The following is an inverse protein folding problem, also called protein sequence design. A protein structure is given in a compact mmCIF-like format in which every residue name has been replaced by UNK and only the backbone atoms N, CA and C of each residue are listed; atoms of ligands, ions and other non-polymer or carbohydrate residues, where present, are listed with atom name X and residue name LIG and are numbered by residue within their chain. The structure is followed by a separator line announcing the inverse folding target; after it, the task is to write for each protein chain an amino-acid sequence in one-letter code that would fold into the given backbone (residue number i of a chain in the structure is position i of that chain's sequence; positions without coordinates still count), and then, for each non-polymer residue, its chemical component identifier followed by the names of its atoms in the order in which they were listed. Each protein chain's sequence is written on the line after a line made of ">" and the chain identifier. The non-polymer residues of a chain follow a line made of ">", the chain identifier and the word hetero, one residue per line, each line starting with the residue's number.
data_IF_839274482382
#
_entry.id   IF_839274482382
#
_cell.length_a   1.000
_cell.length_b   1.000
_cell.length_c   1.000
_cell.angle_alpha   90.00
_cell.angle_beta   90.00
_cell.angle_gamma   90.00
#
_symmetry.space_group_name_H-M   'P 1'
#
loop_
_entity.id
_entity.type
_entity.pdbx_description
1 polymer ?
#
# COMPACT_ATOMS: atom_id res chain seq x y z
N UNK A 1 7.85 5.41 -27.08
CA UNK A 1 8.30 6.86 -27.16
C UNK A 1 7.71 7.94 -28.19
N UNK A 2 7.25 7.02 -29.64
CA UNK A 2 6.29 7.81 -30.95
C UNK A 2 6.03 8.83 -30.54
N UNK A 3 4.31 8.30 -29.37
CA UNK A 3 3.38 9.55 -29.30
C UNK A 3 3.21 10.15 -28.01
N UNK A 4 4.26 10.46 -26.79
CA UNK A 4 4.98 11.40 -26.33
C UNK A 4 5.72 12.68 -27.24
N UNK A 5 6.53 12.08 -28.30
CA UNK A 5 7.41 13.09 -28.87
C UNK A 5 6.37 13.78 -29.54
N UNK A 6 5.70 13.29 -30.55
CA UNK A 6 4.54 13.35 -31.16
C UNK A 6 3.31 14.55 -30.63
N UNK A 7 2.75 14.10 -29.14
CA UNK A 7 2.27 15.31 -28.54
C UNK A 7 3.16 16.67 -27.95
N UNK A 8 4.57 16.81 -27.94
CA UNK A 8 5.41 17.58 -27.88
C UNK A 8 6.23 17.63 -26.33
N UNK A 9 6.65 16.75 -26.05
CA UNK A 9 6.93 16.69 -24.75
C UNK A 9 8.24 17.46 -24.68
N UNK A 10 8.86 18.03 -24.08
CA UNK A 10 9.93 18.96 -23.56
C UNK A 10 11.13 17.32 -23.23
N UNK A 11 10.69 16.88 -22.32
CA UNK A 11 11.40 15.88 -21.21
C UNK A 11 10.76 14.61 -21.64
N UNK A 12 11.75 13.45 -21.59
CA UNK A 12 10.80 11.64 -21.79
C UNK A 12 11.61 11.01 -21.09
N UNK A 13 10.67 10.48 -20.08
CA UNK A 13 11.59 9.55 -18.96
C UNK A 13 10.52 8.17 -19.53
N UNK A 14 11.70 7.19 -18.74
CA UNK A 14 10.92 6.02 -19.38
C UNK A 14 11.50 4.68 -17.88
N UNK A 15 10.78 3.88 -17.95
CA UNK A 15 11.26 2.49 -17.13
C UNK A 15 11.13 1.53 -18.14
N UNK A 16 11.85 0.74 -18.26
CA UNK A 16 12.45 -0.50 -18.74
C UNK A 16 12.33 -1.68 -17.62
N UNK A 17 11.33 -2.72 -18.25
CA UNK A 17 11.45 -3.84 -17.57
C UNK A 17 10.78 -4.14 -16.03
N UNK A 18 10.62 -3.14 -15.64
CA UNK A 18 10.24 -3.04 -14.12
C UNK A 18 8.08 -3.18 -14.33
N UNK A 19 8.22 -4.29 -13.44
CA UNK A 19 6.84 -4.79 -13.81
C UNK A 19 6.17 -4.15 -12.89
N UNK A 20 4.54 -3.74 -13.10
CA UNK A 20 3.97 -3.11 -12.81
C UNK A 20 3.52 -3.08 -10.63
N UNK A 21 4.25 -4.82 -10.40
CA UNK A 21 4.23 -4.51 -9.00
C UNK A 21 5.36 -3.90 -8.20
N UNK A 22 6.32 -3.96 -9.12
CA UNK A 22 7.52 -2.76 -8.27
C UNK A 22 7.14 -1.16 -7.41
N UNK A 23 7.72 -1.35 -6.47
CA UNK A 23 7.34 -0.04 -5.59
C UNK A 23 9.08 0.87 -6.78
N UNK A 24 9.72 0.72 -7.44
CA UNK A 24 10.38 1.37 -7.67
C UNK A 24 10.20 2.03 -8.90
N UNK A 25 10.37 3.24 -9.43
CA UNK A 25 10.37 3.75 -10.75
C UNK A 25 11.21 4.95 -10.90
N UNK A 26 12.13 5.05 -11.05
CA UNK A 26 13.64 5.81 -11.13
C UNK A 26 12.84 6.45 -12.38
N UNK A 27 12.25 6.14 -13.36
CA UNK A 27 11.69 6.80 -15.21
C UNK A 27 10.70 7.98 -13.97
N UNK A 28 9.48 7.74 -13.36
CA UNK A 28 8.49 8.45 -12.85
C UNK A 28 9.32 9.26 -11.74
N UNK A 29 9.95 8.88 -10.54
CA UNK A 29 10.37 10.10 -10.23
C UNK A 29 11.40 10.67 -10.64
N UNK A 30 12.36 10.49 -11.69
CA UNK A 30 12.86 11.60 -12.20
C UNK A 30 12.19 12.71 -12.77
N UNK A 31 10.96 12.29 -13.51
CA UNK A 31 10.03 13.16 -14.10
C UNK A 31 9.58 14.16 -13.24
N UNK A 32 9.33 13.61 -11.43
CA UNK A 32 8.27 14.10 -10.97
C UNK A 32 9.20 15.40 -9.86
N UNK A 33 10.50 15.05 -10.12
CA UNK A 33 11.49 15.87 -9.75
C UNK A 33 12.15 17.10 -10.57
N UNK A 34 11.95 16.81 -12.03
CA UNK A 34 12.05 17.99 -12.78
C UNK A 34 10.77 19.03 -13.42
N UNK A 35 9.76 18.62 -12.61
CA UNK A 35 8.66 19.31 -12.93
C UNK A 35 8.46 20.55 -12.12
N UNK A 36 7.80 21.47 -12.66
CA UNK A 36 7.50 22.44 -11.77
C UNK A 36 5.95 23.05 -12.02
N UNK A 37 5.50 23.87 -11.06
CA UNK A 37 4.26 24.73 -11.06
C UNK A 37 3.97 25.32 -12.84
N UNK A 38 2.83 25.08 -12.88
CA UNK A 38 2.20 25.16 -14.60
C UNK A 38 2.66 24.29 -15.53
N UNK A 39 3.81 23.01 -15.46
CA UNK A 39 4.01 22.15 -16.18
C UNK A 39 3.35 20.86 -16.01
N UNK A 40 2.91 20.17 -17.23
CA UNK A 40 2.07 18.80 -17.70
C UNK A 40 3.00 17.71 -17.41
N UNK A 41 2.64 16.93 -16.33
CA UNK A 41 3.08 15.10 -16.31
C UNK A 41 2.34 14.44 -17.78
N UNK A 42 2.57 14.21 -18.64
CA UNK A 42 2.12 13.65 -19.85
C UNK A 42 2.87 12.16 -19.93
N UNK A 43 1.27 10.97 -20.40
CA UNK A 43 1.74 9.53 -19.97
C UNK A 43 0.99 9.47 -21.28
N UNK A 44 1.71 8.06 -21.80
CA UNK A 44 0.86 7.61 -22.79
C UNK A 44 0.10 6.60 -22.63
N UNK A 45 -0.65 6.15 -21.04
CA UNK A 45 -1.35 5.38 -20.39
C UNK A 45 -1.36 5.19 -18.98
N UNK A 46 -2.66 5.67 -18.85
CA UNK A 46 -2.49 4.96 -16.87
C UNK A 46 -2.06 3.68 -16.43
N UNK A 47 -2.12 2.95 -17.13
CA UNK A 47 -1.49 1.68 -16.60
C UNK A 47 -0.48 1.42 -16.31
N UNK A 48 0.89 2.48 -17.22
CA UNK A 48 2.05 2.62 -17.02
C UNK A 48 2.31 2.99 -15.95
N UNK A 49 1.55 3.58 -15.29
CA UNK A 49 2.05 5.01 -13.46
C UNK A 49 1.29 3.61 -12.82
N UNK A 50 0.54 2.31 -13.09
CA UNK A 50 0.46 1.16 -12.29
C UNK A 50 -1.20 0.63 -12.42
N UNK A 51 -0.92 -0.47 -11.32
CA UNK A 51 -2.43 -1.27 -11.59
C UNK A 51 -3.65 -0.55 -11.11
N UNK A 52 -2.91 0.45 -9.83
CA UNK A 52 -3.71 0.71 -8.39
C UNK A 52 -4.91 2.28 -8.99
N UNK A 53 -5.59 2.27 -9.42
CA UNK A 53 -6.17 3.01 -9.10
C UNK A 53 -6.03 4.05 -7.85
N UNK A 54 -6.07 3.79 -6.83
CA UNK A 54 -5.96 4.49 -5.44
C UNK A 54 -4.85 5.51 -5.66
N UNK A 55 -3.42 4.53 -6.58
CA UNK A 55 -2.07 5.19 -5.81
C UNK A 55 -2.08 6.76 -7.45
N UNK A 56 -2.64 6.29 -8.44
CA UNK A 56 -3.33 7.01 -9.31
C UNK A 56 -3.83 8.18 -8.85
N UNK A 57 -4.60 8.39 -8.00
CA UNK A 57 -5.52 9.38 -7.58
C UNK A 57 -4.64 10.35 -6.63
N UNK A 58 -3.70 9.14 -6.10
CA UNK A 58 -2.96 10.03 -4.74
C UNK A 58 -2.01 10.66 -5.68
N UNK A 59 -1.29 10.30 -6.45
CA UNK A 59 -0.28 10.82 -7.95
C UNK A 59 -0.61 12.05 -8.15
N UNK A 60 -2.34 11.90 -8.63
CA UNK A 60 -2.73 13.07 -9.40
C UNK A 60 -2.98 14.20 -8.97
N UNK A 61 -3.48 13.64 -7.45
CA UNK A 61 -4.03 15.22 -6.18
C UNK A 61 -2.50 15.74 -5.68
N UNK A 62 -1.28 14.82 -5.38
CA UNK A 62 -0.12 15.49 -5.51
C UNK A 62 0.54 16.49 -6.48
N UNK A 63 0.04 16.11 -7.59
CA UNK A 63 0.33 16.92 -8.63
C UNK A 63 -0.43 18.54 -8.64
N UNK A 64 -1.63 18.35 -8.21
CA UNK A 64 -2.54 19.06 -8.20
C UNK A 64 -2.59 20.03 -7.36
N UNK A 65 -1.69 19.37 -5.89
CA UNK A 65 -1.04 20.10 -4.48
C UNK A 65 0.14 21.22 -5.00
N UNK A 66 0.92 20.55 -6.13
CA UNK A 66 2.28 21.59 -6.61
C UNK A 66 2.00 22.59 -7.96
N UNK A 67 0.55 22.79 -8.53
CA UNK A 67 0.05 23.03 -9.84
C UNK A 67 0.60 22.66 -10.84
N UNK A 68 0.75 21.23 -10.93
CA UNK A 68 1.11 20.57 -11.73
C UNK A 68 0.00 19.66 -12.92
N UNK A 69 -0.22 19.94 -13.96
CA UNK A 69 -1.33 19.42 -14.37
C UNK A 69 -0.92 17.81 -15.11
N UNK A 70 -1.91 16.79 -14.96
CA UNK A 70 -1.84 16.14 -15.62
C UNK A 70 -2.75 15.82 -16.92
N UNK A 71 -1.80 14.55 -17.88
CA UNK A 71 -2.63 14.51 -18.99
C UNK A 71 -2.01 12.79 -19.11
N UNK A 72 -3.29 12.33 -20.13
CA UNK A 72 -3.08 10.87 -20.63
C UNK A 72 -3.40 10.72 -21.35
N UNK A 73 -2.49 10.01 -22.56
CA UNK A 73 -2.80 10.46 -24.57
C UNK A 73 -4.39 9.73 -24.75
N UNK A 74 -4.23 8.29 -24.57
CA UNK A 74 -4.97 7.56 -24.49
C UNK A 74 -6.25 7.22 -24.08
N UNK A 75 -6.19 7.65 -23.13
CA UNK A 75 -7.53 7.79 -22.20
C UNK A 75 -7.92 9.16 -22.56
N UNK A 76 -7.71 10.25 -22.79
CA UNK A 76 -7.65 11.20 -23.27
C UNK A 76 -8.36 12.03 -22.03
N UNK A 77 -8.07 12.03 -20.79
CA UNK A 77 -7.86 12.24 -19.78
C UNK A 77 -6.95 13.64 -19.79
N UNK A 78 -7.27 14.99 -19.39
CA UNK A 78 -6.63 15.99 -19.07
C UNK A 78 -7.22 17.25 -17.94
N UNK A 79 -6.30 17.34 -16.92
CA UNK A 79 -6.67 18.19 -15.63
C UNK A 79 -6.92 19.55 -16.14
N UNK A 80 -6.32 19.76 -17.44
CA UNK A 80 -6.41 21.32 -17.80
C UNK A 80 -7.92 21.47 -18.05
N UNK A 81 -8.76 20.42 -18.48
CA UNK A 81 -10.15 20.77 -19.00
C UNK A 81 -11.07 20.26 -17.98
N UNK A 82 -11.62 21.27 -18.15
CA UNK A 82 -13.47 20.86 -16.75
C UNK A 82 -13.72 19.83 -16.85
N UNK A 83 -13.67 19.03 -17.95
CA UNK A 83 -14.31 17.92 -18.31
C UNK A 83 -13.52 17.14 -18.17
N UNK A 84 -11.91 16.82 -18.25
CA UNK A 84 -10.71 15.85 -17.79
C UNK A 84 -10.57 16.15 -16.15
N UNK A 85 -11.20 17.19 -15.84
CA UNK A 85 -10.87 17.16 -13.88
C UNK A 85 -12.22 16.40 -13.18
N UNK A 86 -13.48 16.26 -13.81
CA UNK A 86 -14.66 15.60 -13.60
C UNK A 86 -14.11 14.05 -13.78
N UNK A 87 -13.74 13.64 -14.88
CA UNK A 87 -13.64 12.32 -15.01
C UNK A 87 -12.81 11.75 -14.11
N UNK A 88 -11.89 12.99 -13.40
CA UNK A 88 -10.81 12.62 -12.63
C UNK A 88 -11.05 12.40 -11.22
N UNK A 89 -11.86 13.44 -10.91
CA UNK A 89 -13.05 13.25 -9.59
C UNK A 89 -13.58 11.83 -9.79
N UNK A 90 -14.73 11.64 -10.93
CA UNK A 90 -15.50 10.21 -10.82
C UNK A 90 -14.25 9.55 -10.64
N UNK A 91 -13.50 9.09 -11.14
CA UNK A 91 -12.73 8.07 -10.75
C UNK A 91 -12.12 7.41 -9.28
N UNK A 92 -11.78 8.91 -8.59
CA UNK A 92 -11.80 8.78 -7.38
C UNK A 92 -12.30 8.64 -6.42
N UNK A 93 -13.93 9.05 -6.93
CA UNK A 93 -15.41 8.67 -5.52
C UNK A 93 -14.85 6.73 -6.31
N UNK A 94 -15.00 6.12 -7.20
CA UNK A 94 -14.96 4.76 -7.70
C UNK A 94 -14.03 4.33 -6.86
N UNK A 95 -12.92 4.73 -6.73
CA UNK A 95 -11.73 3.88 -6.05
C UNK A 95 -12.13 3.87 -4.41
N UNK A 96 -12.39 5.50 -4.20
CA UNK A 96 -12.51 5.22 -3.17
C UNK A 96 -13.76 4.23 -2.08
N UNK A 97 -15.60 4.01 -3.58
CA UNK A 97 -16.20 3.07 -3.03
C UNK A 97 -15.54 1.78 -2.88
N UNK A 98 -14.92 1.57 -3.89
CA UNK A 98 -13.88 0.03 -4.03
C UNK A 98 -13.56 -0.06 -2.36
N UNK A 99 -12.68 0.98 -2.43
CA UNK A 99 -11.95 0.35 -1.24
C UNK A 99 -12.94 0.21 0.47
N UNK A 100 -13.75 0.69 0.03
CA UNK A 100 -15.31 0.89 1.31
C UNK A 100 -15.58 -0.44 1.37
N UNK A 101 -16.13 -0.97 -0.04
CA UNK A 101 -16.55 -2.30 -0.02
C UNK A 101 -15.86 -3.41 0.42
N UNK A 102 -13.90 -3.00 0.43
CA UNK A 102 -13.21 -4.33 0.67
C UNK A 102 -13.31 -4.13 1.77
N UNK A 103 -13.04 -3.23 2.83
CA UNK A 103 -13.10 -2.57 3.79
C UNK A 103 -14.22 -3.81 4.56
N UNK A 104 -15.20 -3.22 4.31
CA UNK A 104 -16.30 -3.74 4.51
C UNK A 104 -17.17 -5.25 4.92
N UNK A 105 -16.51 -5.90 3.71
CA UNK A 105 -16.10 -7.57 3.33
C UNK A 105 -15.70 -8.33 4.21
N UNK A 106 -14.44 -7.81 4.66
CA UNK A 106 -13.00 -7.53 5.62
C UNK A 106 -13.79 -8.08 6.83
N UNK A 107 -14.11 -6.83 7.56
CA UNK A 107 -15.29 -6.77 8.60
C UNK A 107 -15.92 -7.44 8.51
N UNK A 108 -16.66 -7.86 8.13
CA UNK A 108 -18.08 -8.83 7.97
C UNK A 108 -17.54 -10.21 7.92
N UNK A 109 -16.39 -10.47 6.75
CA UNK A 109 -15.53 -11.96 7.60
C UNK A 109 -14.56 -11.96 8.70
N UNK A 110 -14.26 -11.04 9.47
CA UNK A 110 -13.51 -11.34 10.95
C UNK A 110 -14.29 -11.20 12.12
N UNK A 111 -15.51 -10.46 11.46
CA UNK A 111 -16.75 -11.01 12.53
C UNK A 111 -17.37 -12.17 12.82
N UNK A 112 -17.91 -12.59 11.57
CA UNK A 112 -18.03 -14.09 11.40
C UNK A 112 -16.88 -15.38 11.55
N UNK A 113 -15.82 -14.76 11.35
CA UNK A 113 -14.68 -15.87 11.98
C UNK A 113 -14.87 -15.35 13.34
N UNK A 114 -14.96 -14.79 14.09
CA UNK A 114 -15.15 -14.41 15.52
C UNK A 114 -16.42 -15.58 16.13
N UNK A 115 -17.23 -15.30 15.39
CA UNK A 115 -18.76 -15.63 15.93
C UNK A 115 -18.27 -17.01 15.73
N UNK A 116 -17.58 -18.20 14.88
CA UNK A 116 -17.73 -19.14 14.92
C UNK A 116 -16.31 -19.81 16.13
N UNK A 117 -15.94 -18.96 16.51
CA UNK A 117 -15.00 -19.16 17.45
C UNK A 117 -13.54 -19.26 16.84
N UNK A 118 -13.31 -18.65 15.46
CA UNK A 118 -12.01 -19.16 15.14
C UNK A 118 -10.81 -17.97 15.70
N UNK A 119 -9.83 -18.47 15.68
CA UNK A 119 -8.60 -17.04 16.63
C UNK A 119 -8.14 -16.42 15.13
N UNK A 120 -8.49 -14.94 15.71
CA UNK A 120 -8.04 -14.37 14.70
C UNK A 120 -6.26 -13.36 14.61
N UNK A 121 -5.71 -13.70 14.05
CA UNK A 121 -4.52 -13.11 13.94
C UNK A 121 -3.05 -13.98 13.94
N UNK A 122 -2.29 -13.27 14.14
CA UNK A 122 -1.19 -14.43 14.03
C UNK A 122 -1.38 -15.59 15.36
N UNK A 123 -0.90 -16.86 14.77
CA UNK A 123 -0.69 -18.01 15.88
C UNK A 123 0.18 -17.81 17.29
N UNK A 124 -0.27 -18.49 17.88
CA UNK A 124 0.34 -18.30 19.71
C UNK A 124 1.55 -18.61 19.47
N UNK A 125 2.86 -18.15 19.47
CA UNK A 125 4.00 -18.72 19.49
C UNK A 125 4.13 -20.09 20.09
N UNK A 126 3.80 -19.57 20.73
CA UNK A 126 3.45 -20.90 22.12
C UNK A 126 2.01 -21.75 22.64
N UNK A 127 1.67 -22.91 22.25
CA UNK A 127 0.70 -23.53 22.78
C UNK A 127 0.31 -23.31 24.14
N UNK A 128 -1.04 -24.00 24.56
CA UNK A 128 -1.58 -23.87 25.95
C UNK A 128 -0.66 -24.63 26.90
N UNK A 129 -0.53 -25.74 26.88
CA UNK A 129 0.48 -26.90 27.22
C UNK A 129 2.28 -25.91 27.84
N UNK A 130 2.56 -25.31 26.02
CA UNK A 130 4.10 -25.01 26.39
C UNK A 130 4.08 -23.68 26.84
N UNK A 131 2.61 -23.06 27.23
CA UNK A 131 2.86 -21.53 28.24
C UNK A 131 2.92 -22.08 29.29
N UNK A 132 1.88 -23.37 30.14
CA UNK A 132 2.23 -23.41 31.29
C UNK A 132 3.42 -23.72 31.64
N UNK A 133 4.40 -24.94 31.05
CA UNK A 133 5.12 -25.10 30.95
C UNK A 133 6.25 -23.84 31.22
N UNK A 134 6.67 -23.18 30.09
CA UNK A 134 7.47 -21.44 29.94
C UNK A 134 6.96 -20.70 31.74
N UNK A 135 5.96 -21.02 32.11
CA UNK A 135 5.48 -20.29 33.05
C UNK A 135 6.43 -20.98 34.62
N UNK A 136 6.11 -22.28 34.50
CA UNK A 136 6.84 -23.17 35.50
C UNK A 136 7.85 -23.04 35.28
N UNK A 137 8.79 -23.23 34.16
CA UNK A 137 10.67 -22.79 34.33
C UNK A 137 11.00 -22.09 34.85
N UNK A 138 10.40 -20.39 34.19
CA UNK A 138 10.26 -18.92 34.64
C UNK A 138 10.64 -18.68 35.72
N UNK A 139 9.74 -19.85 36.96
CA UNK A 139 10.58 -19.34 38.40
C UNK A 139 11.55 -19.77 39.00
N UNK A 140 12.43 -20.77 37.65
CA UNK A 140 13.60 -21.76 38.32
C UNK A 140 14.74 -20.74 37.67
N UNK A 141 14.43 -20.08 35.89
CA UNK A 141 15.16 -20.17 35.31
C UNK A 141 15.08 -18.95 34.73
N UNK A 142 16.05 -18.03 33.78
CA UNK A 142 16.40 -16.91 33.50
C UNK A 142 15.43 -17.36 32.19
N UNK A 143 14.97 -15.72 31.94
CA UNK A 143 13.73 -15.51 30.43
C UNK A 143 14.65 -16.06 29.12
N UNK A 144 15.98 -15.75 29.43
CA UNK A 144 16.55 -16.20 28.03
C UNK A 144 16.93 -17.72 28.07
N UNK A 145 17.70 -18.16 28.99
CA UNK A 145 17.20 -19.77 28.87
C UNK A 145 15.88 -20.95 28.26
N UNK A 146 15.09 -19.81 29.11
CA UNK A 146 13.26 -20.98 28.82
C UNK A 146 13.06 -20.12 26.81
N UNK A 147 13.74 -18.64 26.73
CA UNK A 147 13.16 -18.52 25.52
C UNK A 147 14.31 -19.47 24.48
N UNK A 148 15.11 -19.93 24.58
CA UNK A 148 16.05 -20.74 23.70
C UNK A 148 15.19 -22.17 23.78
N UNK A 149 15.04 -22.39 24.72
CA UNK A 149 14.16 -23.98 25.28
C UNK A 149 13.28 -24.24 24.40
N UNK A 150 12.11 -22.96 24.04
CA UNK A 150 11.31 -23.07 23.66
C UNK A 150 11.31 -22.25 21.90
N UNK A 151 12.02 -22.07 21.88
CA UNK A 151 12.78 -21.52 20.06
C UNK A 151 11.80 -20.21 20.05
N UNK A 152 11.54 -19.31 21.07
CA UNK A 152 10.85 -18.38 21.01
C UNK A 152 11.74 -17.15 21.63
N UNK A 153 11.46 -15.50 20.77
CA UNK A 153 11.77 -14.70 20.89
C UNK A 153 11.84 -14.29 22.34
N UNK A 154 12.26 -13.32 23.91
CA UNK A 154 12.40 -13.61 24.87
C UNK A 154 11.61 -12.69 25.64
N UNK A 155 10.93 -11.64 24.21
CA UNK A 155 10.03 -10.64 24.20
C UNK A 155 8.59 -11.54 24.29
N UNK A 156 8.39 -12.53 23.82
CA UNK A 156 7.12 -13.19 23.80
C UNK A 156 6.78 -13.62 25.49
N UNK A 157 7.97 -14.33 25.86
CA UNK A 157 7.54 -14.63 27.48
C UNK A 157 7.46 -13.51 28.48
N UNK A 158 8.27 -12.18 28.18
CA UNK A 158 7.87 -11.05 28.76
C UNK A 158 6.26 -10.71 28.48
N UNK A 159 5.71 -10.87 27.45
CA UNK A 159 4.13 -10.43 27.72
C UNK A 159 3.69 -11.66 27.68
N UNK A 160 3.84 -13.09 28.30
CA UNK A 160 3.21 -14.03 28.75
C UNK A 160 2.81 -14.01 30.09
N UNK A 161 4.28 -13.25 30.68
CA UNK A 161 3.96 -13.03 32.27
C UNK A 161 3.36 -11.78 32.87
N UNK A 162 3.38 -10.72 31.55
CA UNK A 162 2.72 -9.38 32.09
C UNK A 162 1.01 -10.06 31.55
N UNK A 163 0.72 -10.88 31.12
CA UNK A 163 -0.52 -11.37 30.52
C UNK A 163 -1.17 -12.01 32.04
N UNK A 164 -0.39 -12.70 33.00
CA UNK A 164 -0.85 -13.28 34.43
C UNK A 164 -1.14 -12.35 35.65
N UNK A 165 -0.44 -11.01 35.01
CA UNK A 165 -0.27 -10.18 36.54
C UNK A 165 -1.74 -9.17 36.46
#
# INVERSE_FOLDING_TARGET
>A
MDALTRAGCDSIHTDQGISGADFSRPGLDAALTTLSAGDTLMVWRLDRLGRSLSKLIDLVTHLEGRDIQFCSIMESINTNSSSGVLIFHLMAALAQFERSLISERTRAGIAAARARGKPIGRKCALDDEQRAQALTLLQQNSIVDVAERFKVHPRTLKRLLASES
#
